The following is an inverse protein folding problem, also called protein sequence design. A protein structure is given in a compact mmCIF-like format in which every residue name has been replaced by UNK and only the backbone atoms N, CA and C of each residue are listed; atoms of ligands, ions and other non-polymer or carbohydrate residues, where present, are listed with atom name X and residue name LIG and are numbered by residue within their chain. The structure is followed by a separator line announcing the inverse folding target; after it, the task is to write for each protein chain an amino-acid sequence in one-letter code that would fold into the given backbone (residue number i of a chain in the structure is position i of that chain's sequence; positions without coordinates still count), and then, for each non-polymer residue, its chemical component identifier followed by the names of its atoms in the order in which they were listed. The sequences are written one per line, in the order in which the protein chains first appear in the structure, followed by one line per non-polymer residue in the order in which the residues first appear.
data_IF_680319711696
#
_entry.id   IF_680319711696
#
_cell.length_a   1.000
_cell.length_b   1.000
_cell.length_c   1.000
_cell.angle_alpha   90.00
_cell.angle_beta   90.00
_cell.angle_gamma   90.00
#
_symmetry.space_group_name_H-M   'P 1'
#
loop_
_entity.id
_entity.type
_entity.pdbx_description
1 polymer ?
#
# COMPACT_ATOMS: atom_id res chain seq x y z
N UNK A 1 -62.62 23.32 -13.10
CA UNK A 1 -62.41 22.42 -11.78
C UNK A 1 -61.21 23.15 -11.30
N UNK A 2 -61.00 24.41 -10.70
CA UNK A 2 -59.76 24.46 -10.82
C UNK A 2 -59.25 24.70 -9.19
N UNK A 3 -58.20 24.53 -8.57
CA UNK A 3 -57.40 24.64 -7.45
C UNK A 3 -56.20 25.84 -7.44
N UNK A 4 -56.34 26.79 -6.38
CA UNK A 4 -55.23 27.82 -6.28
C UNK A 4 -54.66 27.38 -4.96
N UNK A 5 -53.41 27.10 -5.22
CA UNK A 5 -52.76 26.53 -3.71
C UNK A 5 -52.03 27.93 -3.21
N UNK A 6 -52.77 28.81 -2.15
CA UNK A 6 -52.14 29.51 -1.61
C UNK A 6 -50.73 29.18 -0.84
N UNK A 7 -49.47 29.94 -0.83
CA UNK A 7 -48.10 29.95 -0.04
C UNK A 7 -48.89 31.44 1.08
N UNK A 8 -48.50 30.48 2.11
CA UNK A 8 -48.95 31.57 3.79
C UNK A 8 -47.05 31.61 3.66
N UNK A 9 -46.28 32.68 3.77
CA UNK A 9 -45.66 32.66 4.96
C UNK A 9 -45.63 32.82 6.05
N UNK A 10 -44.85 32.33 7.18
CA UNK A 10 -45.03 32.87 8.56
C UNK A 10 -43.60 33.02 8.93
N UNK A 11 -43.11 34.48 8.95
CA UNK A 11 -42.08 34.89 9.81
C UNK A 11 -42.08 34.51 11.06
N UNK A 12 -41.13 33.60 11.69
CA UNK A 12 -41.03 33.92 12.87
C UNK A 12 -39.45 34.44 13.41
N UNK A 13 -39.35 35.50 13.74
CA UNK A 13 -38.54 36.10 14.42
C UNK A 13 -38.08 35.87 15.99
N UNK A 14 -37.01 34.90 16.49
CA UNK A 14 -36.23 34.99 17.29
C UNK A 14 -34.88 35.60 17.52
N UNK A 15 -34.67 36.52 18.45
CA UNK A 15 -33.95 36.98 18.87
C UNK A 15 -32.84 36.44 19.27
N UNK A 16 -31.80 37.16 19.69
CA UNK A 16 -29.84 36.59 19.59
C UNK A 16 -30.01 35.96 20.53
N UNK A 17 -29.19 34.76 21.29
CA UNK A 17 -28.73 33.86 22.51
C UNK A 17 -27.48 34.32 22.24
N UNK A 18 -27.16 35.49 23.85
CA UNK A 18 -25.66 35.38 24.11
C UNK A 18 -25.29 34.09 24.12
N UNK A 19 -23.92 34.01 22.99
CA UNK A 19 -22.96 32.84 23.01
C UNK A 19 -21.73 33.22 24.34
N UNK A 20 -21.80 32.51 25.63
CA UNK A 20 -21.23 32.66 25.87
C UNK A 20 -19.95 31.89 25.60
N UNK A 21 -18.74 32.55 25.62
CA UNK A 21 -17.01 32.26 24.91
C UNK A 21 -16.72 31.77 26.50
N UNK A 22 -17.17 29.99 26.66
CA UNK A 22 -16.07 29.57 27.22
C UNK A 22 -14.50 29.44 26.49
N UNK A 23 -14.02 30.08 27.18
CA UNK A 23 -12.40 29.61 26.98
C UNK A 23 -11.96 28.26 27.85
N UNK A 24 -11.92 27.66 26.48
CA UNK A 24 -11.31 26.10 27.17
C UNK A 24 -9.83 26.57 26.96
N UNK A 25 -9.36 26.71 28.14
CA UNK A 25 -8.03 26.59 28.17
C UNK A 25 -7.55 25.18 27.75
N UNK A 26 -6.59 25.83 26.24
CA UNK A 26 -5.90 24.76 25.53
C UNK A 26 -4.35 24.38 26.55
N UNK A 27 -5.09 23.72 27.04
CA UNK A 27 -3.72 22.31 27.86
C UNK A 27 -2.52 22.17 26.65
N UNK A 28 -1.35 23.47 26.52
CA UNK A 28 -0.33 23.03 25.53
C UNK A 28 0.37 21.43 25.62
N UNK A 29 0.14 20.67 25.00
CA UNK A 29 0.46 19.10 24.93
C UNK A 29 2.45 19.67 25.33
N UNK A 30 2.64 18.95 26.06
CA UNK A 30 4.35 19.32 26.38
C UNK A 30 5.31 18.57 25.55
N UNK A 31 4.52 17.60 24.34
CA UNK A 31 5.04 17.14 23.57
C UNK A 31 4.69 17.41 22.13
N UNK A 32 5.87 17.92 21.05
CA UNK A 32 5.34 18.43 19.94
C UNK A 32 5.97 17.38 18.57
N UNK A 33 5.07 16.80 18.22
CA UNK A 33 3.84 17.06 17.91
C UNK A 33 2.97 16.84 19.24
N UNK A 34 1.70 17.20 19.45
CA UNK A 34 1.42 16.23 20.65
C UNK A 34 1.47 14.69 20.83
N UNK A 35 1.15 14.06 19.45
CA UNK A 35 0.42 13.04 19.05
C UNK A 35 1.85 12.82 17.93
N UNK A 36 3.10 12.11 18.37
CA UNK A 36 4.17 11.91 17.38
C UNK A 36 4.00 10.34 16.88
N UNK A 37 4.76 10.46 15.67
CA UNK A 37 4.56 9.35 14.87
C UNK A 37 5.67 8.26 15.27
N UNK A 38 5.21 7.19 14.91
CA UNK A 38 6.62 6.45 14.92
C UNK A 38 7.80 6.66 13.77
N UNK A 39 8.84 6.55 14.58
CA UNK A 39 10.47 6.55 13.89
C UNK A 39 9.93 8.46 13.15
N UNK A 40 9.49 9.04 13.98
CA UNK A 40 9.35 10.64 13.26
C UNK A 40 10.59 11.70 14.77
N UNK A 41 9.98 12.56 14.13
CA UNK A 41 10.37 13.89 14.77
C UNK A 41 9.76 14.51 15.78
N UNK A 42 10.20 14.18 17.27
CA UNK A 42 9.50 14.85 18.19
C UNK A 42 10.25 15.54 19.16
N UNK A 43 10.09 16.39 19.83
CA UNK A 43 10.29 17.44 20.79
C UNK A 43 10.11 17.49 22.12
N UNK A 44 10.08 17.90 23.35
CA UNK A 44 9.57 18.02 24.87
C UNK A 44 9.75 19.67 24.61
N UNK A 45 8.80 20.39 25.12
CA UNK A 45 8.66 21.85 24.87
C UNK A 45 9.29 21.91 26.09
N UNK A 46 10.12 22.44 26.28
CA UNK A 46 11.19 22.85 27.32
C UNK A 46 12.30 23.48 26.87
N UNK A 47 12.54 24.62 27.27
CA UNK A 47 13.83 24.98 26.96
C UNK A 47 15.16 25.07 27.65
N UNK A 48 15.05 24.49 28.73
CA UNK A 48 16.42 23.40 29.31
C UNK A 48 16.65 22.05 28.80
N UNK A 49 17.95 22.03 29.25
CA UNK A 49 18.99 20.44 29.33
C UNK A 49 18.31 19.62 30.45
N UNK A 50 17.60 18.58 30.25
CA UNK A 50 17.31 18.10 32.08
C UNK A 50 17.37 16.22 31.58
N UNK A 51 17.33 15.42 32.84
CA UNK A 51 17.59 14.42 32.57
C UNK A 51 16.01 13.67 32.18
N UNK A 52 15.60 13.18 30.64
CA UNK A 52 14.71 12.77 30.03
C UNK A 52 14.37 11.91 30.27
N UNK A 53 13.64 10.98 30.76
CA UNK A 53 13.38 9.30 30.10
C UNK A 53 12.25 8.91 29.51
N UNK A 54 12.37 8.39 28.44
CA UNK A 54 10.18 8.06 27.73
C UNK A 54 10.56 6.07 28.04
N UNK A 55 9.20 6.05 28.58
CA UNK A 55 9.24 4.85 28.96
C UNK A 55 7.85 4.54 28.26
N UNK A 56 7.98 2.93 27.31
CA UNK A 56 6.80 2.71 26.44
C UNK A 56 6.71 1.03 27.34
N UNK A 57 5.53 1.16 28.53
CA UNK A 57 5.14 0.37 29.50
C UNK A 57 6.62 -0.47 29.80
N UNK A 58 6.60 -1.76 29.67
CA UNK A 58 7.76 -2.50 30.20
C UNK A 58 8.83 -3.07 28.78
N UNK A 59 8.35 -2.41 28.25
CA UNK A 59 9.20 -2.91 26.84
C UNK A 59 10.48 -2.22 26.36
N UNK A 60 10.40 -0.89 26.70
CA UNK A 60 11.61 -0.12 26.13
C UNK A 60 11.91 1.17 27.14
N UNK A 61 13.16 1.60 27.36
CA UNK A 61 13.58 2.41 27.82
C UNK A 61 14.29 3.46 27.59
N UNK A 62 14.22 4.93 27.39
CA UNK A 62 15.41 5.33 26.36
C UNK A 62 15.72 6.79 27.44
N UNK A 63 16.93 7.20 27.35
CA UNK A 63 17.37 8.30 28.37
C UNK A 63 18.08 9.54 27.39
N UNK A 64 17.79 10.63 27.55
CA UNK A 64 18.44 11.78 26.89
C UNK A 64 17.95 12.72 27.61
N UNK A 65 19.25 13.90 27.25
CA UNK A 65 19.44 15.65 27.93
C UNK A 65 19.07 16.51 27.28
N UNK A 66 18.52 16.37 26.45
CA UNK A 66 18.16 17.83 25.30
C UNK A 66 16.39 17.01 24.90
N UNK A 67 16.14 18.82 24.49
CA UNK A 67 14.76 18.70 24.57
C UNK A 67 13.94 18.48 22.98
N UNK A 68 15.20 17.55 22.22
CA UNK A 68 14.76 16.55 20.78
C UNK A 68 14.58 15.30 21.41
N UNK A 69 14.12 14.36 20.86
CA UNK A 69 13.18 13.13 21.55
C UNK A 69 14.28 12.52 20.28
N UNK A 70 15.23 11.74 20.82
CA UNK A 70 16.00 10.54 20.03
C UNK A 70 15.00 9.82 19.40
N UNK A 71 15.39 9.46 17.70
CA UNK A 71 13.97 8.74 16.82
C UNK A 71 13.97 7.26 17.53
N UNK A 72 15.22 7.02 18.45
CA UNK A 72 15.08 5.73 18.76
C UNK A 72 14.52 5.43 19.97
N UNK A 73 13.89 6.56 20.63
CA UNK A 73 13.22 6.47 21.63
C UNK A 73 11.46 6.10 21.69
N UNK A 74 11.43 6.33 20.21
CA UNK A 74 9.60 5.93 19.40
C UNK A 74 9.81 5.54 18.34
N UNK A 75 9.96 4.09 18.37
CA UNK A 75 9.62 3.10 17.41
C UNK A 75 8.62 2.05 17.24
N UNK A 76 8.02 2.39 18.45
CA UNK A 76 6.65 1.48 18.20
C UNK A 76 5.62 2.16 18.51
N UNK A 77 4.24 1.83 17.96
CA UNK A 77 3.30 2.05 17.75
C UNK A 77 2.43 1.66 19.51
N UNK A 78 2.08 2.71 20.34
CA UNK A 78 1.30 2.54 21.56
C UNK A 78 1.32 3.65 22.31
N UNK A 79 -0.35 3.61 23.55
CA UNK A 79 -0.69 4.81 23.50
C UNK A 79 -0.30 4.62 25.20
N UNK A 80 0.44 3.88 25.82
CA UNK A 80 1.42 3.98 27.24
C UNK A 80 2.69 4.37 27.39
N UNK A 81 3.03 5.26 26.36
CA UNK A 81 4.11 6.30 26.22
C UNK A 81 3.74 6.86 27.74
N UNK A 82 5.54 7.69 28.75
CA UNK A 82 5.76 7.94 29.34
C UNK A 82 6.73 8.45 29.20
N UNK A 83 6.38 10.35 29.85
CA UNK A 83 7.62 11.11 29.65
C UNK A 83 7.81 11.37 30.87
N UNK A 84 9.36 11.32 31.62
CA UNK A 84 10.05 11.62 32.70
C UNK A 84 10.83 12.31 32.71
N UNK A 85 11.29 13.14 33.69
CA UNK A 85 11.64 14.69 34.25
C UNK A 85 12.39 13.87 35.07
N UNK A 86 14.26 14.03 35.37
CA UNK A 86 14.68 13.43 36.93
C UNK A 86 14.18 12.40 37.27
N UNK A 87 13.32 11.22 36.81
CA UNK A 87 12.69 10.46 37.56
C UNK A 87 11.29 10.95 38.19
N UNK A 88 10.72 12.02 37.70
CA UNK A 88 9.29 12.29 37.59
C UNK A 88 8.54 11.94 36.49
N UNK A 89 7.08 11.80 36.47
CA UNK A 89 6.54 11.71 35.10
C UNK A 89 5.88 12.67 35.30
N UNK A 90 5.93 13.44 33.94
CA UNK A 90 5.60 14.70 33.73
C UNK A 90 4.75 15.06 32.11
N UNK A 91 4.19 13.89 31.69
CA UNK A 91 3.33 13.78 30.53
C UNK A 91 2.70 11.66 30.19
N UNK A 92 2.20 11.64 29.40
CA UNK A 92 1.33 10.48 29.04
C UNK A 92 1.11 10.91 27.77
N UNK A 93 1.67 9.71 26.87
CA UNK A 93 1.10 10.34 25.43
C UNK A 93 1.48 8.93 24.58
N UNK A 94 0.52 9.13 23.50
CA UNK A 94 -0.16 7.98 22.35
C UNK A 94 1.48 8.69 21.40
N UNK A 95 1.79 7.25 20.34
CA UNK A 95 2.64 7.08 19.24
C UNK A 95 2.03 6.59 18.29
N UNK A 96 1.71 7.56 17.09
CA UNK A 96 0.93 6.86 15.95
C UNK A 96 1.46 5.92 15.37
N UNK A 97 1.24 5.39 14.15
CA UNK A 97 1.57 5.16 12.91
C UNK A 97 3.21 5.36 11.87
N UNK A 98 3.97 5.44 11.62
CA UNK A 98 5.16 5.82 11.06
C UNK A 98 4.17 7.12 9.53
N UNK A 99 5.52 8.16 9.67
CA UNK A 99 4.92 8.94 7.71
C UNK A 99 5.64 7.45 6.63
N UNK A 100 4.83 6.91 6.08
CA UNK A 100 4.94 6.36 5.69
C UNK A 100 3.48 5.92 4.64
N UNK A 101 3.68 6.38 3.36
CA UNK A 101 2.53 6.47 2.04
C UNK A 101 2.58 5.58 1.03
N UNK A 102 1.87 4.65 0.83
CA UNK A 102 1.67 3.60 -0.18
C UNK A 102 0.86 3.72 -1.40
N UNK A 103 1.39 4.07 -2.20
CA UNK A 103 0.66 5.00 -3.43
C UNK A 103 0.28 3.32 -4.53
N UNK A 104 -0.81 3.30 -4.98
CA UNK A 104 -1.12 1.61 -5.54
C UNK A 104 -2.59 2.35 -6.75
N UNK A 105 -2.37 1.85 -7.73
CA UNK A 105 -3.96 1.82 -8.78
C UNK A 105 -4.78 1.41 -8.32
N UNK A 106 -5.96 2.11 -8.56
CA UNK A 106 -7.16 1.17 -7.82
C UNK A 106 -7.12 -0.45 -8.97
N UNK A 107 -6.43 -0.07 -10.46
CA UNK A 107 -6.80 -0.92 -11.29
C UNK A 107 -5.97 -1.44 -11.61
N UNK A 108 -5.80 -2.89 -11.96
CA UNK A 108 -4.16 -3.24 -12.69
C UNK A 108 -4.56 -4.38 -13.34
N UNK A 109 -3.76 -4.43 -14.50
CA UNK A 109 -3.91 -5.55 -15.53
C UNK A 109 -2.95 -6.90 -15.19
N UNK A 110 -3.97 -8.06 -15.29
CA UNK A 110 -3.19 -9.27 -14.98
C UNK A 110 -2.23 -9.62 -15.95
N UNK A 111 -0.97 -10.16 -15.55
CA UNK A 111 0.32 -10.35 -16.45
C UNK A 111 1.27 -9.46 -16.69
N UNK A 112 0.91 -8.26 -16.07
CA UNK A 112 1.37 -6.99 -16.08
C UNK A 112 2.48 -6.96 -14.95
N UNK A 113 3.79 -6.14 -15.01
CA UNK A 113 4.34 -6.07 -13.45
C UNK A 113 3.46 -4.53 -12.64
N UNK A 114 3.44 -4.84 -11.77
CA UNK A 114 3.00 -3.40 -11.02
C UNK A 114 4.44 -2.73 -9.76
N UNK A 115 4.07 -1.44 -10.51
CA UNK A 115 5.62 -0.70 -9.48
C UNK A 115 4.43 -0.16 -8.98
N UNK A 116 4.94 -0.34 -7.18
CA UNK A 116 4.24 0.40 -5.99
C UNK A 116 5.11 1.49 -5.66
N UNK A 117 4.67 2.91 -5.29
CA UNK A 117 5.49 4.00 -4.81
C UNK A 117 5.37 4.47 -3.79
N UNK A 118 6.48 4.01 -2.65
CA UNK A 118 6.45 3.71 -1.22
C UNK A 118 7.34 5.30 -1.13
N UNK A 119 6.51 6.45 -0.19
CA UNK A 119 7.09 7.81 -0.07
C UNK A 119 7.03 7.90 1.67
N UNK A 120 8.51 7.80 1.89
CA UNK A 120 7.91 7.98 3.77
C UNK A 120 8.93 9.20 4.14
N UNK A 121 8.70 8.80 5.44
CA UNK A 121 9.47 10.27 6.48
C UNK A 121 9.98 10.16 7.50
N UNK A 122 10.75 9.12 7.73
CA UNK A 122 11.28 8.20 9.00
C UNK A 122 12.52 9.16 9.34
N UNK A 123 13.05 9.27 10.59
CA UNK A 123 13.91 10.13 11.00
C UNK A 123 15.00 8.93 10.91
N UNK A 124 14.77 8.14 11.09
CA UNK A 124 15.91 6.86 11.00
C UNK A 124 15.71 5.94 9.48
N UNK A 125 16.57 5.38 9.25
CA UNK A 125 16.41 4.06 8.02
C UNK A 125 15.96 2.98 9.12
N UNK A 126 14.90 2.30 8.58
CA UNK A 126 14.67 1.04 9.25
C UNK A 126 14.24 0.13 8.05
N UNK A 127 14.26 -1.24 7.89
CA UNK A 127 14.16 -2.25 7.35
C UNK A 127 12.84 -2.77 7.31
N UNK A 128 11.68 -2.40 6.28
CA UNK A 128 10.36 -3.24 6.18
C UNK A 128 10.33 -4.42 5.39
N UNK A 129 9.50 -4.94 5.65
CA UNK A 129 8.82 -6.29 4.53
C UNK A 129 7.12 -5.99 3.89
N UNK A 130 7.67 -5.72 3.19
CA UNK A 130 6.32 -5.66 1.96
C UNK A 130 5.94 -6.47 1.46
N UNK A 131 4.60 -6.96 1.23
CA UNK A 131 3.95 -8.16 1.18
C UNK A 131 2.81 -7.37 0.11
N UNK A 132 3.04 -8.52 -0.69
CA UNK A 132 1.46 -8.32 -1.63
C UNK A 132 0.64 -9.61 -1.23
N UNK A 133 -0.87 -8.97 -0.55
CA UNK A 133 -1.71 -9.86 -0.62
C UNK A 133 -3.11 -10.18 -1.29
N UNK A 134 -3.62 -11.20 -1.66
CA UNK A 134 -4.31 -11.83 -2.69
C UNK A 134 -5.86 -12.32 -1.87
N UNK A 135 -6.62 -11.79 -2.84
CA UNK A 135 -8.08 -12.18 -2.50
C UNK A 135 -8.63 -12.43 -3.83
N UNK A 136 -9.44 -13.72 -3.83
CA UNK A 136 -10.69 -13.77 -4.89
C UNK A 136 -12.06 -13.04 -5.22
N UNK A 137 -12.58 -13.15 -6.24
CA UNK A 137 -13.80 -12.15 -5.76
C UNK A 137 -15.10 -12.39 -5.49
N UNK A 138 -15.29 -14.04 -5.42
CA UNK A 138 -16.16 -15.23 -5.35
C UNK A 138 -16.28 -15.96 -3.82
N UNK A 139 -15.64 -15.88 -3.04
CA UNK A 139 -15.45 -16.96 -1.92
C UNK A 139 -16.33 -16.61 -0.82
N UNK A 140 -17.70 -17.54 -0.49
CA UNK A 140 -17.99 -18.02 0.83
C UNK A 140 -17.52 -19.50 1.11
N UNK A 141 -16.56 -19.09 2.87
CA UNK A 141 -16.65 -18.02 3.75
C UNK A 141 -15.90 -17.08 3.08
N UNK A 142 -15.62 -15.82 3.06
CA UNK A 142 -14.59 -15.08 3.17
C UNK A 142 -13.27 -15.47 3.31
N UNK A 143 -12.86 -16.21 2.44
CA UNK A 143 -11.11 -16.48 3.02
C UNK A 143 -10.41 -14.94 3.45
N UNK A 144 -9.83 -15.53 4.24
CA UNK A 144 -8.74 -14.63 4.59
C UNK A 144 -7.77 -14.20 3.59
N UNK A 145 -7.13 -12.85 3.35
CA UNK A 145 -5.85 -12.43 2.48
C UNK A 145 -5.08 -13.62 2.76
N UNK A 146 -4.50 -13.61 1.72
CA UNK A 146 -3.21 -14.94 1.03
C UNK A 146 -2.35 -13.71 0.99
N UNK A 147 -0.50 -13.90 1.57
CA UNK A 147 0.33 -13.68 0.93
C UNK A 147 0.99 -14.16 -0.66
N UNK A 148 1.03 -13.24 -1.38
CA UNK A 148 1.17 -14.15 -2.64
C UNK A 148 3.12 -13.90 -3.05
N UNK A 149 3.12 -12.76 -2.33
CA UNK A 149 4.64 -11.96 -2.73
C UNK A 149 5.12 -11.44 -1.12
N UNK A 150 6.54 -11.56 -1.59
CA UNK A 150 7.24 -10.75 -0.30
C UNK A 150 8.46 -10.07 -1.00
N UNK A 151 8.95 -8.78 -0.40
CA UNK A 151 9.80 -7.87 -0.68
C UNK A 151 10.19 -7.11 0.37
N UNK A 152 11.62 -7.32 0.85
CA UNK A 152 12.21 -6.46 2.25
C UNK A 152 12.62 -4.87 1.33
N UNK A 153 13.03 -4.02 1.72
CA UNK A 153 12.51 -2.67 1.50
C UNK A 153 13.70 -1.83 2.91
N UNK A 154 14.28 -1.09 2.65
CA UNK A 154 14.62 0.02 3.33
C UNK A 154 14.42 1.17 3.35
N UNK A 155 13.66 1.48 4.50
CA UNK A 155 12.95 3.03 4.17
C UNK A 155 13.91 4.39 4.67
N UNK A 156 14.02 5.39 4.57
CA UNK A 156 14.27 6.33 5.34
C UNK A 156 13.43 8.14 5.07
N UNK A 157 14.21 8.82 4.45
CA UNK A 157 13.26 10.14 4.12
C UNK A 157 13.62 10.10 2.38
N UNK A 158 12.62 9.18 1.87
CA UNK A 158 12.66 8.98 0.28
C UNK A 158 11.39 8.42 -0.11
N UNK A 159 10.91 9.13 -1.82
CA UNK A 159 10.43 7.87 -2.20
C UNK A 159 10.76 6.61 -3.19
N UNK A 160 10.47 5.49 -2.99
CA UNK A 160 11.35 4.54 -3.86
C UNK A 160 10.42 3.71 -4.48
N UNK A 161 10.90 2.73 -5.66
CA UNK A 161 9.46 2.21 -6.08
C UNK A 161 10.07 1.14 -5.56
N UNK A 162 8.71 -0.10 -5.61
CA UNK A 162 9.10 -1.41 -5.83
C UNK A 162 8.01 -2.51 -7.07
N UNK A 163 8.68 -3.19 -7.45
CA UNK A 163 8.18 -3.66 -8.57
C UNK A 163 7.67 -5.23 -8.23
N UNK A 164 6.89 -5.47 -8.46
CA UNK A 164 6.11 -6.75 -8.23
C UNK A 164 5.82 -7.39 -9.89
N UNK A 165 6.19 -8.28 -10.26
CA UNK A 165 6.59 -9.18 -11.38
C UNK A 165 5.19 -9.61 -11.91
N UNK A 166 5.09 -9.79 -13.25
CA UNK A 166 3.02 -10.31 -13.75
C UNK A 166 3.09 -11.41 -13.00
N UNK A 167 4.19 -12.53 -13.07
CA UNK A 167 3.66 -13.40 -12.54
C UNK A 167 2.45 -13.79 -11.24
N UNK A 168 3.39 -12.32 -10.10
CA UNK A 168 2.19 -12.45 -8.90
C UNK A 168 0.80 -11.90 -9.51
N UNK A 169 0.21 -11.66 -10.45
CA UNK A 169 -0.73 -11.34 -11.13
C UNK A 169 -1.81 -12.02 -12.29
N UNK A 170 -1.32 -13.34 -11.77
CA UNK A 170 -2.42 -14.03 -12.75
C UNK A 170 -3.37 -14.71 -12.43
N UNK A 171 -4.02 -14.33 -11.15
CA UNK A 171 -5.15 -15.11 -10.64
C UNK A 171 -6.06 -13.24 -10.85
N UNK A 172 -7.17 -13.26 -11.59
CA UNK A 172 -8.29 -12.43 -11.01
C UNK A 172 -8.49 -12.26 -9.53
N UNK A 173 -9.29 -11.00 -8.85
CA UNK A 173 -9.55 -10.82 -7.81
C UNK A 173 -9.48 -9.33 -7.29
N UNK A 174 -8.71 -9.53 -5.79
CA UNK A 174 -8.56 -7.87 -5.03
C UNK A 174 -7.13 -8.42 -4.96
N UNK A 175 -6.31 -7.32 -4.81
CA UNK A 175 -5.05 -7.24 -3.93
C UNK A 175 -4.72 -6.18 -3.61
N UNK A 176 -3.80 -6.46 -2.35
CA UNK A 176 -3.16 -5.37 -1.40
C UNK A 176 -1.94 -4.98 -0.94
N UNK A 177 -1.65 -4.05 -0.84
CA UNK A 177 -0.07 -4.03 -0.47
C UNK A 177 0.02 -3.61 1.16
N UNK A 178 0.65 -4.33 1.98
CA UNK A 178 0.95 -4.00 3.37
C UNK A 178 2.44 -4.16 3.87
N UNK A 179 2.80 -3.07 4.35
CA UNK A 179 4.25 -2.86 4.98
C UNK A 179 3.98 -3.66 6.57
N UNK A 180 5.26 -4.30 6.99
CA UNK A 180 5.12 -4.95 7.77
C UNK A 180 6.55 -4.29 8.55
N UNK A 181 6.32 -3.78 10.02
CA UNK A 181 7.62 -3.32 10.81
C UNK A 181 8.18 -4.16 11.13
N UNK A 182 9.60 -4.22 11.83
CA UNK A 182 10.00 -5.18 13.10
C UNK A 182 9.71 -5.49 13.78
N UNK A 183 8.56 -3.94 14.26
CA UNK A 183 8.27 -3.57 15.32
C UNK A 183 6.74 -4.43 14.94
N UNK A 184 6.52 -5.19 14.40
CA UNK A 184 4.99 -6.27 14.51
C UNK A 184 3.92 -5.09 14.19
N UNK A 185 4.14 -4.48 13.82
CA UNK A 185 2.42 -3.26 13.37
C UNK A 185 2.60 -3.27 11.55
N UNK A 186 1.27 -2.50 11.11
CA UNK A 186 1.07 -2.79 9.72
C UNK A 186 0.30 -1.63 9.45
N UNK A 187 0.96 -1.32 8.03
CA UNK A 187 0.82 -0.18 7.02
C UNK A 187 -0.06 -0.69 6.23
N UNK A 188 -1.06 -0.36 5.50
CA UNK A 188 -1.96 -1.13 4.16
C UNK A 188 -2.15 0.18 3.22
N UNK A 189 -2.30 -0.08 1.98
CA UNK A 189 -2.71 1.13 1.08
C UNK A 189 -3.92 1.37 1.76
N UNK A 190 -4.38 2.57 1.17
CA UNK A 190 -5.72 2.92 1.40
C UNK A 190 -6.95 2.46 0.65
N UNK A 191 -5.93 1.69 -0.77
CA UNK A 191 -6.68 1.34 -1.70
C UNK A 191 -6.35 0.17 -1.98
N UNK A 192 -7.62 -1.20 -2.76
CA UNK A 192 -7.53 -2.45 -2.98
C UNK A 192 -7.10 -1.72 -4.53
N UNK A 193 -6.23 -2.98 -4.88
CA UNK A 193 -6.33 -2.98 -6.51
C UNK A 193 -7.21 -4.22 -7.09
N UNK A 194 -8.11 -3.52 -7.96
CA UNK A 194 -8.69 -4.66 -8.40
C UNK A 194 -8.08 -5.05 -9.83
N UNK A 195 -8.25 -6.57 -9.89
CA UNK A 195 -7.31 -7.40 -11.35
C UNK A 195 -8.04 -8.28 -12.37
N UNK A 196 -8.52 -7.21 -13.16
CA UNK A 196 -9.75 -8.80 -14.09
C UNK A 196 -9.42 -9.26 -14.57
N UNK A 197 -10.18 -10.29 -14.85
CA UNK A 197 -9.93 -10.86 -16.59
C UNK A 197 -9.28 -10.22 -17.58
N UNK A 198 -8.27 -10.75 -18.30
CA UNK A 198 -7.95 -10.13 -19.26
C UNK A 198 -8.49 -11.30 -20.14
N UNK A 199 -8.98 -10.78 -21.36
CA UNK A 199 -9.32 -11.79 -22.41
C UNK A 199 -8.30 -11.80 -23.48
N UNK A 200 -7.11 -10.97 -23.84
CA UNK A 200 -6.13 -10.35 -24.57
C UNK A 200 -4.45 -10.41 -23.80
N UNK A 201 -3.57 -10.70 -24.47
CA UNK A 201 -2.33 -10.30 -24.07
C UNK A 201 -1.64 -9.93 -25.61
N UNK A 202 -0.86 -9.32 -25.53
CA UNK A 202 -0.08 -8.68 -26.57
C UNK A 202 1.45 -9.41 -26.42
N UNK A 203 2.27 -10.80 -27.15
CA UNK A 203 3.35 -11.01 -27.04
C UNK A 203 4.16 -9.76 -28.12
N UNK A 204 5.05 -8.84 -27.65
CA UNK A 204 5.76 -8.27 -28.52
C UNK A 204 7.34 -9.19 -28.88
N UNK A 205 7.52 -9.34 -30.08
CA UNK A 205 8.26 -10.59 -30.72
C UNK A 205 9.69 -9.23 -30.39
N UNK A 206 10.56 -9.76 -30.21
CA UNK A 206 12.05 -9.20 -29.75
C UNK A 206 12.70 -8.38 -31.57
N UNK A 207 13.60 -7.87 -31.38
CA UNK A 207 13.94 -7.48 -32.87
C UNK A 207 14.40 -8.44 -33.55
N UNK A 208 15.46 -9.26 -32.71
CA UNK A 208 16.03 -10.50 -33.32
C UNK A 208 14.57 -11.83 -33.58
N UNK A 209 13.86 -11.47 -33.23
CA UNK A 209 13.29 -12.80 -33.97
C UNK A 209 13.30 -13.27 -35.16
N UNK A 210 13.08 -14.19 -35.36
CA UNK A 210 12.99 -14.86 -37.16
C UNK A 210 12.12 -14.96 -37.33
N UNK A 211 10.87 -14.24 -37.25
CA UNK A 211 9.62 -14.29 -37.77
C UNK A 211 9.78 -12.29 -39.11
N UNK A 212 9.29 -12.46 -39.80
CA UNK A 212 9.11 -11.04 -40.74
C UNK A 212 8.05 -10.57 -39.84
N UNK A 213 8.93 -9.02 -39.82
CA UNK A 213 8.36 -7.67 -38.92
C UNK A 213 7.61 -6.55 -39.77
N UNK A 214 6.75 -7.61 -40.32
CA UNK A 214 5.47 -7.07 -41.08
C UNK A 214 4.42 -6.27 -40.41
N UNK A 215 4.57 -6.70 -39.14
CA UNK A 215 3.74 -6.20 -37.66
C UNK A 215 4.42 -6.32 -36.65
N UNK A 216 4.46 -5.63 -35.90
CA UNK A 216 6.10 -5.50 -34.67
C UNK A 216 5.37 -6.31 -33.71
N UNK A 217 4.03 -6.17 -33.45
CA UNK A 217 3.31 -6.74 -32.14
C UNK A 217 2.03 -7.59 -32.77
N UNK A 218 2.31 -9.20 -32.05
CA UNK A 218 1.99 -10.28 -32.25
C UNK A 218 0.47 -10.17 -30.98
N UNK A 219 -0.65 -10.11 -30.96
CA UNK A 219 -1.46 -10.15 -30.62
C UNK A 219 -1.92 -11.38 -30.13
N UNK A 220 -1.83 -12.17 -28.82
CA UNK A 220 -2.41 -13.37 -28.86
C UNK A 220 -3.58 -13.58 -27.58
N UNK A 221 -5.16 -13.46 -28.27
CA UNK A 221 -6.21 -13.33 -27.75
C UNK A 221 -6.32 -14.89 -27.07
N UNK A 222 -6.53 -15.37 -26.31
CA UNK A 222 -7.13 -16.71 -25.67
C UNK A 222 -8.71 -16.37 -24.54
N UNK A 223 -9.27 -17.09 -24.56
CA UNK A 223 -10.30 -16.93 -23.62
C UNK A 223 -9.75 -17.57 -22.46
N UNK A 224 -10.05 -17.28 -21.49
CA UNK A 224 -9.43 -18.15 -19.85
C UNK A 224 -9.96 -19.19 -19.83
N UNK A 225 -10.04 -21.06 -20.49
CA UNK A 225 -11.00 -21.60 -20.03
C UNK A 225 -11.32 -21.78 -18.60
N UNK A 226 -12.58 -21.39 -18.48
CA UNK A 226 -13.27 -21.66 -16.87
C UNK A 226 -13.13 -22.93 -16.48
N UNK A 227 -12.11 -23.76 -16.31
CA UNK A 227 -11.93 -25.31 -15.55
C UNK A 227 -11.84 -24.67 -14.60
N UNK A 228 -12.73 -25.07 -13.48
CA UNK A 228 -12.25 -25.06 -12.59
C UNK A 228 -11.14 -26.44 -11.95
N UNK A 229 -10.09 -25.95 -11.53
CA UNK A 229 -8.82 -26.84 -10.78
C UNK A 229 -8.21 -27.42 -11.99
N UNK A 230 -7.64 -26.65 -12.88
CA UNK A 230 -6.39 -27.26 -13.18
C UNK A 230 -5.38 -26.40 -13.25
N UNK A 231 -4.17 -26.54 -13.04
CA UNK A 231 -2.67 -26.01 -12.66
C UNK A 231 -2.74 -25.88 -14.17
N UNK A 232 -3.10 -25.20 -15.47
CA UNK A 232 -2.91 -25.11 -16.34
C UNK A 232 -1.62 -24.85 -16.67
N UNK A 233 -0.14 -25.76 -17.31
CA UNK A 233 0.53 -25.09 -17.58
C UNK A 233 0.18 -24.75 -19.52
N UNK A 234 0.12 -23.53 -19.85
CA UNK A 234 0.11 -23.11 -21.22
C UNK A 234 1.01 -23.34 -21.77
N UNK A 235 1.26 -24.53 -22.95
CA UNK A 235 3.09 -23.79 -23.91
C UNK A 235 2.42 -23.34 -25.41
N UNK A 236 2.53 -22.31 -25.44
CA UNK A 236 2.21 -21.89 -26.62
C UNK A 236 3.13 -22.08 -28.02
N UNK A 237 2.71 -22.94 -29.03
CA UNK A 237 3.45 -23.19 -29.94
C UNK A 237 3.19 -22.16 -30.98
N UNK A 238 4.12 -22.02 -31.88
CA UNK A 238 4.00 -20.90 -32.98
C UNK A 238 4.79 -21.39 -34.13
N UNK A 239 4.21 -22.18 -35.19
CA UNK A 239 4.43 -22.42 -36.52
C UNK A 239 4.71 -21.13 -37.55
N UNK A 240 5.51 -21.04 -38.02
CA UNK A 240 5.73 -20.13 -39.54
C UNK A 240 5.32 -20.98 -40.50
N UNK A 241 4.14 -21.08 -41.55
CA UNK A 241 4.45 -22.32 -42.51
C UNK A 241 3.84 -21.46 -43.68
N UNK A 242 5.02 -21.03 -44.29
CA UNK A 242 5.00 -20.67 -46.53
C UNK A 242 3.68 -20.68 -46.60
N UNK A 243 3.13 -20.12 -47.44
CA UNK A 243 1.82 -20.01 -47.79
C UNK A 243 1.41 -21.17 -48.80
N UNK A 244 2.48 -21.96 -49.65
CA UNK A 244 2.45 -22.78 -50.69
C UNK A 244 3.31 -24.29 -50.65
N UNK A 245 3.91 -24.32 -49.17
CA UNK A 245 4.00 -25.89 -48.27
C UNK A 245 3.10 -26.58 -47.90
N UNK A 246 1.94 -27.40 -48.62
CA UNK A 246 1.19 -28.30 -48.48
C UNK A 246 1.82 -29.45 -47.10
N UNK A 247 3.02 -30.02 -47.27
CA UNK A 247 3.83 -30.63 -46.60
C UNK A 247 4.44 -30.46 -45.30
N UNK A 248 3.96 -30.60 -44.12
CA UNK A 248 4.37 -30.22 -42.36
C UNK A 248 5.96 -30.88 -42.55
N UNK A 249 6.88 -31.38 -43.28
CA UNK A 249 7.77 -32.51 -43.21
C UNK A 249 9.06 -31.46 -42.86
N UNK A 250 9.36 -30.28 -43.47
CA UNK A 250 10.85 -29.65 -43.23
C UNK A 250 11.12 -28.61 -42.79
N UNK A 251 10.05 -27.56 -42.57
CA UNK A 251 10.67 -26.03 -42.21
C UNK A 251 10.18 -26.00 -40.50
N UNK A 252 9.61 -26.59 -39.85
CA UNK A 252 8.99 -25.44 -38.50
C UNK A 252 10.32 -24.61 -38.13
N UNK A 253 10.36 -23.86 -38.38
CA UNK A 253 11.38 -22.91 -37.21
C UNK A 253 11.05 -22.91 -35.85
N UNK A 254 11.85 -23.87 -34.71
CA UNK A 254 11.28 -23.59 -33.07
C UNK A 254 11.72 -22.02 -32.76
N UNK A 255 10.41 -21.97 -32.27
CA UNK A 255 11.01 -20.37 -30.98
C UNK A 255 10.78 -21.28 -29.67
N UNK A 256 11.67 -21.03 -29.37
CA UNK A 256 12.07 -21.77 -27.68
C UNK A 256 10.66 -21.76 -26.94
N UNK A 257 10.86 -22.15 -25.61
CA UNK A 257 9.69 -22.67 -24.74
C UNK A 257 9.74 -21.34 -23.81
N UNK A 258 8.20 -21.21 -23.99
CA UNK A 258 7.81 -20.18 -23.21
C UNK A 258 6.90 -20.86 -22.16
N UNK A 259 7.09 -20.91 -20.47
CA UNK A 259 6.55 -20.96 -19.64
C UNK A 259 5.47 -20.04 -19.64
N UNK A 260 4.15 -20.49 -19.40
CA UNK A 260 3.31 -19.21 -19.15
C UNK A 260 2.74 -19.75 -17.79
N UNK A 261 3.61 -19.14 -16.60
CA UNK A 261 3.79 -18.83 -15.15
C UNK A 261 2.63 -18.27 -15.05
#
# INVERSE_FOLDING_TARGET
MGFVVFLLYILHQSQPVHAYITRHSVTESLIAPAQPRANSIAFVQRTEHSNFTIHNGNQSSCRFETPRIPCECILAISDTYILEENGLPIAMFSVGPPNIRITVPSEHEMLQPLDVKLTSKLCIAEEFRVELLYRAFEMLPPESWSIVATSSVLLHSSSINISFPCGNFADSGFYLVRIVSLHGYNIESDHRILVNETTRFSLQLRNDSIFPHCVKDLSLQWETAKCEAAPLSYHIRVLAIPERESEHSHRSHYIGWYRLL
#
